data_IF_516045216018
#
_entry.id   IF_516045216018
#
_cell.length_a   1.000
_cell.length_b   1.000
_cell.length_c   1.000
_cell.angle_alpha   90.00
_cell.angle_beta   90.00
_cell.angle_gamma   90.00
#
_symmetry.space_group_name_H-M   'P 1'
#
loop_
_entity.id
_entity.type
_entity.pdbx_description
1 polymer ?
#
# COMPACT_ATOMS: atom_id res chain seq x y z
N UNK A 1 -8.91 0.32 21.77
CA UNK A 1 -9.45 0.40 23.00
C UNK A 1 -10.67 0.76 21.94
N UNK A 2 -11.70 0.53 21.24
CA UNK A 2 -12.73 1.04 21.00
C UNK A 2 -13.83 1.26 21.57
N UNK A 3 -14.51 2.60 21.53
CA UNK A 3 -15.35 2.77 22.38
C UNK A 3 -16.76 1.62 22.44
N UNK A 4 -16.87 1.64 24.03
CA UNK A 4 -18.06 1.37 23.65
C UNK A 4 -19.19 1.44 23.35
N UNK A 5 -19.45 2.33 22.77
CA UNK A 5 -20.35 2.88 21.85
C UNK A 5 -20.39 2.19 20.07
N UNK A 6 -19.41 2.14 19.84
CA UNK A 6 -18.93 1.89 18.22
C UNK A 6 -19.28 0.17 18.31
N UNK A 7 -19.07 -0.59 19.20
CA UNK A 7 -19.38 -1.88 19.16
C UNK A 7 -20.94 -2.23 19.20
N UNK A 8 -21.77 -1.54 19.84
CA UNK A 8 -23.26 -1.97 19.96
C UNK A 8 -23.92 -1.60 18.72
N UNK A 9 -23.08 -0.84 17.73
CA UNK A 9 -23.97 -0.75 16.54
C UNK A 9 -23.53 -1.54 14.89
N UNK A 10 -22.66 -2.85 15.29
CA UNK A 10 -22.19 -3.68 14.77
C UNK A 10 -22.79 -5.06 15.11
N UNK A 11 -23.16 -5.49 13.41
CA UNK A 11 -23.93 -7.37 14.13
C UNK A 11 -23.53 -8.11 15.11
N UNK A 12 -23.84 -9.09 15.63
CA UNK A 12 -23.61 -9.77 16.46
C UNK A 12 -22.44 -10.87 16.45
N UNK A 13 -22.21 -11.31 15.30
CA UNK A 13 -21.14 -11.85 14.56
C UNK A 13 -20.42 -10.89 14.03
N UNK A 14 -20.19 -9.62 13.81
CA UNK A 14 -19.20 -9.01 13.45
C UNK A 14 -18.10 -8.59 15.14
N UNK A 15 -19.50 -8.28 16.24
CA UNK A 15 -18.99 -7.92 17.30
C UNK A 15 -17.98 -8.89 17.90
N UNK A 16 -18.30 -10.13 18.02
CA UNK A 16 -17.75 -11.32 17.89
C UNK A 16 -16.43 -11.52 17.62
N UNK A 17 -16.39 -11.27 16.29
CA UNK A 17 -14.39 -11.01 15.23
C UNK A 17 -14.14 -9.89 15.97
N UNK A 18 -14.80 -8.64 16.18
CA UNK A 18 -13.83 -7.81 16.34
C UNK A 18 -13.18 -7.87 18.00
N UNK A 19 -14.23 -8.28 18.86
CA UNK A 19 -13.95 -8.79 20.21
C UNK A 19 -12.90 -9.73 20.16
N UNK A 20 -12.77 -10.92 19.51
CA UNK A 20 -12.38 -12.10 19.48
C UNK A 20 -10.64 -11.48 19.04
N UNK A 21 -10.51 -10.79 17.69
CA UNK A 21 -9.55 -10.01 17.14
C UNK A 21 -8.86 -9.63 18.34
N UNK A 22 -9.38 -8.53 18.89
CA UNK A 22 -8.66 -7.74 19.66
C UNK A 22 -8.45 -8.22 21.01
N UNK A 23 -8.95 -9.53 21.37
CA UNK A 23 -8.84 -10.35 22.79
C UNK A 23 -7.43 -10.86 22.03
N UNK A 24 -7.47 -12.03 20.93
CA UNK A 24 -6.18 -13.02 20.48
C UNK A 24 -4.82 -11.65 20.02
N UNK A 25 -5.13 -10.28 19.92
CA UNK A 25 -4.24 -9.85 19.80
C UNK A 25 -3.70 -9.10 21.12
N UNK A 26 -4.19 -8.66 22.29
CA UNK A 26 -3.94 -8.41 23.57
C UNK A 26 -3.14 -9.98 24.29
N UNK A 27 -3.78 -11.39 23.95
CA UNK A 27 -2.97 -12.28 24.41
C UNK A 27 -1.42 -12.27 23.98
N UNK A 28 -1.67 -12.19 22.09
CA UNK A 28 -0.01 -12.28 21.66
C UNK A 28 0.13 -11.26 21.83
N UNK A 29 -0.12 -10.19 22.29
CA UNK A 29 1.14 -9.02 22.61
C UNK A 29 1.22 -9.14 24.73
N UNK A 30 0.67 -10.05 25.03
CA UNK A 30 1.39 -10.41 26.88
C UNK A 30 2.29 -11.59 25.95
N UNK A 31 1.78 -12.59 25.56
CA UNK A 31 2.99 -14.04 25.13
C UNK A 31 4.16 -13.43 24.81
N UNK A 32 4.28 -12.03 23.78
CA UNK A 32 5.38 -11.71 23.24
C UNK A 32 6.47 -10.89 24.44
N UNK A 33 5.44 -10.03 24.68
CA UNK A 33 6.01 -9.46 26.28
C UNK A 33 6.70 -10.26 27.45
N UNK A 34 5.79 -11.73 27.69
CA UNK A 34 6.14 -12.45 28.54
C UNK A 34 7.57 -13.70 27.82
N UNK A 35 7.57 -13.06 26.61
CA UNK A 35 8.43 -14.40 25.91
C UNK A 35 9.85 -13.48 25.80
N UNK A 36 9.79 -12.05 25.56
CA UNK A 36 11.08 -11.02 25.87
C UNK A 36 11.49 -10.60 27.31
N UNK A 37 11.14 -10.77 27.97
CA UNK A 37 11.89 -11.42 29.58
C UNK A 37 11.85 -9.48 29.75
N UNK A 38 10.96 -8.74 29.79
CA UNK A 38 11.04 -7.36 30.87
C UNK A 38 10.37 -7.45 31.89
N UNK A 39 11.80 -8.06 32.47
CA UNK A 39 11.24 -7.88 33.75
C UNK A 39 13.15 -7.71 34.29
N UNK A 40 13.18 -5.83 34.17
CA UNK A 40 13.95 -5.14 34.79
C UNK A 40 15.51 -5.77 35.13
N UNK A 41 16.18 -5.16 34.35
CA UNK A 41 17.58 -5.61 34.54
C UNK A 41 18.83 -4.85 33.75
N UNK A 42 19.80 -4.37 34.70
CA UNK A 42 20.74 -3.34 34.23
C UNK A 42 21.97 -4.31 33.12
N UNK A 43 22.40 -2.99 32.72
CA UNK A 43 24.17 -2.59 31.94
C UNK A 43 24.67 -3.91 31.81
N UNK A 44 25.34 -4.54 30.91
CA UNK A 44 26.60 -4.14 30.09
C UNK A 44 26.76 -5.20 29.17
N UNK A 45 27.63 -4.13 28.12
CA UNK A 45 28.78 -4.73 26.76
C UNK A 45 28.55 -5.96 26.01
N UNK A 46 29.12 -5.17 25.07
CA UNK A 46 30.25 -5.62 23.64
C UNK A 46 29.18 -6.33 22.45
N UNK A 47 29.31 -6.64 21.29
CA UNK A 47 31.02 -5.96 20.75
C UNK A 47 30.40 -6.48 19.47
N UNK A 48 31.22 -6.14 17.94
CA UNK A 48 31.25 -6.63 16.98
C UNK A 48 30.63 -6.08 15.38
N UNK A 49 31.07 -5.28 15.20
CA UNK A 49 30.93 -4.16 13.44
C UNK A 49 31.34 -5.23 12.46
N UNK A 50 30.52 -5.32 11.55
CA UNK A 50 30.54 -6.19 10.38
C UNK A 50 30.58 -4.71 9.11
N UNK A 51 31.21 -4.02 9.07
CA UNK A 51 30.99 -3.25 7.30
C UNK A 51 30.59 -3.83 6.18
N UNK A 52 29.42 -3.67 5.68
CA UNK A 52 30.14 -3.47 3.79
C UNK A 52 28.36 -2.33 3.39
N UNK A 53 28.85 -1.22 2.76
CA UNK A 53 28.03 -0.57 2.41
C UNK A 53 28.71 -0.05 1.39
N UNK A 54 28.34 -0.27 0.17
CA UNK A 54 28.42 0.11 -1.32
C UNK A 54 27.06 -0.32 -2.23
N UNK A 55 26.24 -1.18 -1.72
CA UNK A 55 24.88 -1.31 -2.49
C UNK A 55 24.21 -0.44 -2.74
N UNK A 56 23.29 0.76 -1.57
CA UNK A 56 22.75 1.81 -1.80
C UNK A 56 22.62 2.83 -2.75
N UNK A 57 23.65 3.33 -3.45
CA UNK A 57 23.88 4.47 -4.65
C UNK A 57 23.15 3.84 -5.82
N UNK A 58 23.37 2.48 -6.18
CA UNK A 58 22.73 1.92 -7.53
C UNK A 58 21.24 2.30 -7.67
N UNK A 59 20.44 2.13 -6.35
CA UNK A 59 19.13 2.64 -6.55
C UNK A 59 18.66 4.21 -7.21
N UNK A 60 19.94 4.88 -6.90
CA UNK A 60 19.56 6.18 -7.21
C UNK A 60 20.72 6.59 -8.56
N UNK A 61 21.31 5.78 -8.53
CA UNK A 61 22.26 5.91 -10.12
C UNK A 61 21.28 5.15 -10.99
N UNK A 62 20.61 4.36 -10.74
CA UNK A 62 19.50 3.69 -11.78
C UNK A 62 18.27 4.58 -11.90
N UNK A 63 17.49 4.73 -10.83
CA UNK A 63 16.34 6.48 -11.10
C UNK A 63 16.97 7.24 -11.50
N UNK A 64 18.30 7.84 -11.57
CA UNK A 64 19.19 8.87 -11.79
C UNK A 64 19.86 9.02 -13.47
N UNK A 65 19.97 7.86 -14.30
CA UNK A 65 20.42 8.16 -15.71
C UNK A 65 19.07 8.05 -16.77
N UNK A 66 19.26 9.61 -16.25
CA UNK A 66 18.98 11.03 -17.15
C UNK A 66 18.32 12.39 -16.80
N UNK A 67 19.65 12.90 -15.76
CA UNK A 67 19.75 13.99 -15.44
C UNK A 67 21.02 14.87 -16.35
N UNK A 68 20.77 14.66 -17.43
CA UNK A 68 21.33 15.74 -18.31
C UNK A 68 21.09 16.01 -19.88
N UNK A 69 20.38 17.13 -19.50
CA UNK A 69 20.44 18.13 -20.77
C UNK A 69 20.17 19.41 -19.93
N UNK A 70 21.61 20.17 -20.60
CA UNK A 70 21.77 21.46 -20.20
C UNK A 70 20.90 22.68 -20.98
N UNK A 71 20.58 23.97 -20.22
CA UNK A 71 19.43 24.72 -20.84
C UNK A 71 19.93 26.09 -21.53
N UNK A 72 19.48 25.81 -22.66
CA UNK A 72 19.70 26.67 -24.16
C UNK A 72 18.51 26.74 -25.20
N UNK A 73 17.40 27.64 -25.15
CA UNK A 73 16.54 27.56 -25.84
C UNK A 73 16.78 27.77 -27.37
N UNK A 74 15.79 27.94 -28.23
CA UNK A 74 15.64 28.48 -29.30
C UNK A 74 13.77 28.32 -30.01
N UNK A 75 13.10 28.94 -30.12
CA UNK A 75 11.60 28.85 -30.13
C UNK A 75 11.86 28.33 -31.78
N UNK A 76 11.21 27.41 -32.00
CA UNK A 76 10.52 26.68 -33.60
C UNK A 76 9.18 26.87 -33.16
N UNK A 77 8.04 27.65 -33.89
CA UNK A 77 6.43 27.87 -33.95
C UNK A 77 6.59 26.39 -35.26
N UNK A 78 5.39 25.91 -34.79
CA UNK A 78 5.03 24.96 -35.90
C UNK A 78 3.49 25.54 -36.84
N UNK A 79 3.78 25.95 -37.85
CA UNK A 79 2.90 26.40 -39.12
C UNK A 79 2.31 25.08 -39.27
N UNK A 80 0.62 24.96 -38.71
CA UNK A 80 -0.11 23.84 -39.51
C UNK A 80 -0.86 24.49 -39.56
N UNK A 81 -1.82 24.79 -40.66
CA UNK A 81 -2.81 25.53 -41.37
C UNK A 81 -4.15 24.32 -41.33
N UNK A 82 -4.43 23.38 -40.48
CA UNK A 82 -5.68 22.47 -40.80
C UNK A 82 -6.87 22.82 -39.94
N UNK A 83 -7.70 23.09 -41.05
CA UNK A 83 -9.21 23.31 -40.55
C UNK A 83 -10.11 22.12 -40.15
N UNK A 84 -10.46 21.74 -38.71
CA UNK A 84 -11.01 20.77 -38.28
C UNK A 84 -11.69 21.43 -37.18
N UNK A 85 -13.49 21.04 -37.18
CA UNK A 85 -14.35 21.37 -36.26
C UNK A 85 -14.17 21.22 -34.94
N UNK A 86 -13.35 21.29 -33.56
CA UNK A 86 -13.02 21.29 -32.82
C UNK A 86 -12.28 22.22 -32.13
N UNK A 87 -12.73 23.55 -32.69
CA UNK A 87 -12.54 24.68 -31.88
C UNK A 87 -14.44 25.62 -31.91
N UNK A 88 -14.97 24.90 -31.54
CA UNK A 88 -16.24 25.80 -31.03
C UNK A 88 -17.06 25.65 -29.65
N UNK A 89 -16.46 27.00 -28.86
CA UNK A 89 -17.31 26.53 -27.84
C UNK A 89 -18.40 27.50 -27.74
N UNK A 90 -19.64 26.86 -27.43
CA UNK A 90 -21.02 27.06 -27.19
C UNK A 90 -20.94 27.89 -26.11
N UNK A 91 -21.54 29.62 -25.78
CA UNK A 91 -21.72 30.07 -24.93
C UNK A 91 -23.29 30.29 -24.98
N UNK A 92 -23.47 30.16 -23.29
CA UNK A 92 -24.80 31.07 -22.71
C UNK A 92 -26.39 29.96 -22.56
N UNK A 93 -26.73 29.84 -21.53
CA UNK A 93 -28.43 30.18 -21.31
C UNK A 93 -29.27 29.41 -21.66
N UNK A 94 -30.09 28.34 -20.41
CA UNK A 94 -31.36 28.85 -20.18
C UNK A 94 -32.64 28.32 -21.26
N UNK A 95 -33.12 27.09 -20.73
CA UNK A 95 -34.60 27.06 -21.15
C UNK A 95 -35.01 26.08 -20.36
N UNK A 96 -36.33 26.28 -19.47
CA UNK A 96 -36.74 25.43 -18.67
C UNK A 96 -37.72 24.21 -19.56
N UNK A 97 -38.40 23.22 -18.39
CA UNK A 97 -39.02 22.40 -18.30
C UNK A 97 -40.18 21.50 -19.09
N UNK A 98 -40.35 20.31 -18.50
CA UNK A 98 -41.30 19.35 -19.49
C UNK A 98 -41.00 18.46 -20.55
N UNK A 99 -40.98 16.97 -20.62
CA UNK A 99 -41.92 16.18 -20.30
C UNK A 99 -40.67 14.89 -20.44
N UNK A 100 -41.05 13.74 -18.93
CA UNK A 100 -40.57 12.46 -19.08
C UNK A 100 -41.27 12.09 -17.97
N UNK A 101 -42.58 11.73 -17.54
CA UNK A 101 -42.81 10.43 -16.60
C UNK A 101 -43.50 9.64 -17.84
N UNK A 102 -42.51 8.84 -18.02
CA UNK A 102 -43.17 7.25 -19.06
C UNK A 102 -41.76 6.43 -19.19
N UNK A 103 -40.68 6.46 -18.78
CA UNK A 103 -39.73 5.70 -18.63
C UNK A 103 -39.20 4.93 -17.30
N UNK A 104 -39.89 5.37 -16.37
CA UNK A 104 -39.68 3.93 -15.18
C UNK A 104 -40.12 2.22 -14.95
N UNK A 105 -41.27 2.00 -16.03
CA UNK A 105 -41.34 0.76 -15.90
C UNK A 105 -40.99 -0.32 -16.91
N UNK A 106 -40.35 0.08 -18.01
CA UNK A 106 -39.61 -0.70 -18.91
C UNK A 106 -38.49 -1.37 -18.61
N UNK A 107 -37.87 -0.97 -17.71
CA UNK A 107 -35.94 -1.32 -17.62
C UNK A 107 -35.54 -2.01 -16.16
N UNK A 108 -36.95 -2.47 -15.71
CA UNK A 108 -36.85 -2.81 -14.03
C UNK A 108 -36.39 -4.15 -13.92
N UNK A 109 -36.66 -5.24 -14.44
CA UNK A 109 -36.21 -6.65 -14.86
C UNK A 109 -35.73 -7.27 -15.12
N UNK A 110 -35.66 -6.98 -16.36
CA UNK A 110 -33.98 -7.31 -17.25
C UNK A 110 -32.78 -7.15 -17.07
N UNK A 111 -31.96 -6.36 -16.62
CA UNK A 111 -30.83 -5.87 -16.31
C UNK A 111 -30.40 -6.89 -15.03
N UNK A 112 -31.60 -6.99 -13.87
CA UNK A 112 -31.21 -7.62 -12.62
C UNK A 112 -31.62 -9.31 -13.09
N UNK A 113 -31.91 -9.32 -14.11
CA UNK A 113 -31.77 -11.05 -14.19
C UNK A 113 -30.72 -11.51 -15.20
N UNK A 114 -30.58 -10.26 -15.88
CA UNK A 114 -28.92 -10.64 -16.37
C UNK A 114 -27.54 -10.92 -15.70
N UNK A 115 -28.04 -9.56 -14.57
CA UNK A 115 -27.07 -9.81 -13.67
C UNK A 115 -26.86 -10.78 -12.63
N UNK A 116 -28.09 -11.67 -12.10
CA UNK A 116 -27.95 -12.67 -11.53
C UNK A 116 -27.58 -13.84 -12.36
N UNK A 117 -28.02 -13.55 -13.56
CA UNK A 117 -26.84 -15.14 -14.91
C UNK A 117 -25.82 -14.93 -14.84
N UNK A 118 -25.06 -13.90 -15.16
CA UNK A 118 -23.89 -13.26 -15.56
C UNK A 118 -23.08 -13.87 -13.93
N UNK A 119 -23.67 -13.75 -12.63
CA UNK A 119 -23.12 -13.88 -11.26
C UNK A 119 -23.10 -15.39 -11.04
N UNK A 120 -23.99 -16.22 -11.27
CA UNK A 120 -24.62 -17.76 -11.46
C UNK A 120 -23.34 -18.44 -12.24
N UNK A 121 -22.99 -17.97 -13.70
CA UNK A 121 -21.97 -18.52 -14.84
C UNK A 121 -20.53 -17.93 -14.12
N UNK A 122 -20.04 -16.83 -14.06
CA UNK A 122 -19.12 -16.55 -13.27
C UNK A 122 -18.79 -17.26 -11.75
N UNK A 123 -19.86 -18.16 -10.98
CA UNK A 123 -19.59 -18.36 -9.44
C UNK A 123 -19.28 -19.74 -9.60
N UNK A 124 -19.82 -20.60 -10.90
CA UNK A 124 -20.03 -21.83 -11.29
C UNK A 124 -18.30 -22.32 -11.92
N UNK A 125 -17.99 -21.57 -13.12
CA UNK A 125 -16.83 -21.38 -13.84
C UNK A 125 -15.58 -21.22 -13.17
N UNK A 126 -16.06 -19.95 -11.88
CA UNK A 126 -14.33 -19.49 -11.31
C UNK A 126 -14.23 -20.44 -10.07
N UNK A 127 -15.22 -20.98 -9.66
CA UNK A 127 -14.70 -22.43 -8.82
C UNK A 127 -13.90 -23.40 -9.52
N UNK A 128 -14.80 -24.40 -10.35
CA UNK A 128 -14.04 -25.11 -10.69
C UNK A 128 -12.58 -24.70 -12.12
N UNK A 129 -12.21 -23.25 -12.52
CA UNK A 129 -11.15 -22.55 -13.00
C UNK A 129 -10.01 -22.27 -11.57
N UNK A 130 -10.30 -21.79 -10.42
CA UNK A 130 -9.83 -21.84 -9.17
C UNK A 130 -8.44 -22.67 -9.29
N UNK A 131 -9.59 -24.09 -9.43
CA UNK A 131 -9.43 -25.34 -8.75
C UNK A 131 -8.22 -25.87 -9.15
N UNK A 132 -7.98 -25.61 -11.19
CA UNK A 132 -7.09 -26.14 -12.34
C UNK A 132 -6.50 -24.68 -12.29
N UNK A 133 -6.15 -23.32 -11.99
CA UNK A 133 -5.32 -22.37 -11.78
C UNK A 133 -4.57 -21.94 -11.12
N UNK A 134 -4.33 -23.22 -10.16
CA UNK A 134 -3.40 -23.84 -9.00
C UNK A 134 -2.06 -24.51 -9.84
N UNK A 135 -1.96 -24.21 -11.46
CA UNK A 135 -0.87 -24.46 -11.37
C UNK A 135 0.37 -23.83 -11.95
N UNK A 136 1.03 -23.59 -10.88
CA UNK A 136 2.53 -23.01 -10.59
C UNK A 136 2.12 -21.44 -11.12
N UNK A 137 1.90 -20.46 -9.99
CA UNK A 137 2.06 -18.47 -9.94
C UNK A 137 3.60 -18.72 -10.31
N UNK A 138 4.84 -19.48 -10.43
CA UNK A 138 6.20 -19.05 -10.49
C UNK A 138 6.14 -18.21 -9.32
N UNK A 139 5.97 -18.85 -8.05
CA UNK A 139 6.02 -18.14 -6.49
C UNK A 139 6.59 -19.04 -5.57
N UNK A 140 7.75 -18.49 -5.22
CA UNK A 140 8.29 -19.23 -3.67
C UNK A 140 8.10 -18.51 -2.63
N UNK A 141 6.89 -19.20 -2.28
CA UNK A 141 5.91 -18.16 -1.21
C UNK A 141 6.62 -19.26 0.54
N UNK A 142 6.56 -20.79 0.29
CA UNK A 142 6.64 -21.57 1.64
C UNK A 142 5.88 -21.56 2.64
N UNK A 143 5.59 -21.02 3.76
CA UNK A 143 5.07 -21.14 4.22
C UNK A 143 3.67 -19.74 4.21
N UNK A 144 4.06 -19.27 3.40
CA UNK A 144 3.26 -18.14 2.92
C UNK A 144 2.28 -18.38 1.94
N UNK A 145 2.09 -19.87 1.27
CA UNK A 145 1.38 -20.21 -0.09
C UNK A 145 0.28 -20.01 -0.17
N UNK A 146 -0.52 -19.79 1.26
CA UNK A 146 -1.82 -19.60 1.16
C UNK A 146 -2.82 -18.00 0.61
N UNK A 147 -1.38 -17.58 0.49
CA UNK A 147 -1.32 -15.82 -0.03
C UNK A 147 -1.46 -16.08 -1.68
N UNK A 148 -0.83 -17.08 -1.74
CA UNK A 148 -0.53 -17.44 -3.59
C UNK A 148 -2.08 -16.34 -4.59
N UNK A 149 -2.99 -17.04 -4.08
CA UNK A 149 -4.38 -16.40 -4.63
C UNK A 149 -4.37 -14.90 -4.64
N UNK A 150 -4.36 -14.58 -3.53
CA UNK A 150 -4.43 -12.75 -3.50
C UNK A 150 -3.25 -12.03 -3.80
N UNK A 151 -2.07 -12.51 -4.16
CA UNK A 151 -1.06 -11.61 -4.92
C UNK A 151 -0.77 -11.90 -6.63
N UNK A 152 -1.53 -12.71 -6.87
CA UNK A 152 -1.97 -13.46 -8.26
C UNK A 152 -3.30 -12.21 -8.87
N UNK A 153 -3.95 -12.28 -7.99
CA UNK A 153 -5.24 -10.71 -8.06
C UNK A 153 -4.76 -9.30 -7.89
N UNK A 154 -3.60 -9.70 -7.08
CA UNK A 154 -3.16 -7.96 -6.91
C UNK A 154 -1.90 -7.66 -8.09
N UNK A 155 -1.62 -8.11 -8.72
CA UNK A 155 -0.51 -8.33 -9.54
C UNK A 155 -1.29 -7.82 -10.83
N UNK A 156 -2.93 -8.91 -11.41
CA UNK A 156 -3.09 -9.04 -12.61
C UNK A 156 -4.23 -7.56 -12.41
N UNK A 157 -4.91 -6.80 -11.03
CA UNK A 157 -5.18 -5.76 -10.99
C UNK A 157 -4.08 -4.20 -11.54
N UNK A 158 -2.78 -4.33 -10.73
CA UNK A 158 -2.06 -3.30 -11.08
C UNK A 158 -0.83 -3.27 -11.93
N UNK A 159 -0.67 -4.79 -12.52
CA UNK A 159 0.65 -4.68 -13.13
C UNK A 159 1.84 -4.67 -12.46
N UNK A 160 2.03 -4.79 -11.06
CA UNK A 160 2.93 -5.01 -10.39
C UNK A 160 3.37 -6.76 -10.28
N UNK A 161 4.56 -7.04 -10.66
CA UNK A 161 4.97 -8.53 -10.40
C UNK A 161 4.45 -8.65 -9.07
N UNK A 162 4.02 -9.90 -9.13
CA UNK A 162 3.34 -10.66 -7.89
C UNK A 162 5.03 -11.13 -6.81
N UNK A 163 5.85 -11.31 -6.75
CA UNK A 163 7.28 -11.50 -6.57
C UNK A 163 7.52 -10.37 -5.69
N UNK A 164 7.56 -8.41 -6.15
CA UNK A 164 7.52 -7.28 -5.70
C UNK A 164 6.59 -7.23 -4.98
N UNK A 165 5.47 -7.53 -4.72
CA UNK A 165 4.40 -7.16 -3.78
C UNK A 165 4.83 -8.35 -2.65
N UNK A 166 4.98 -9.79 -2.94
CA UNK A 166 5.25 -10.40 -1.75
C UNK A 166 6.70 -9.95 -0.70
N UNK A 167 8.06 -9.56 -1.56
CA UNK A 167 9.02 -8.46 -1.12
C UNK A 167 7.88 -7.34 0.08
N UNK A 168 7.31 -6.83 -0.69
CA UNK A 168 6.69 -5.74 0.13
C UNK A 168 5.71 -5.88 1.24
N UNK A 169 5.30 -7.07 1.14
CA UNK A 169 4.60 -8.01 2.58
C UNK A 169 5.37 -8.22 3.27
N UNK A 170 6.24 -8.99 2.94
CA UNK A 170 7.21 -10.09 3.73
C UNK A 170 7.96 -8.53 4.37
N UNK A 171 8.43 -7.84 3.99
CA UNK A 171 9.08 -6.28 4.45
C UNK A 171 8.63 -5.69 6.03
N UNK A 172 6.92 -5.77 5.64
CA UNK A 172 5.98 -5.21 6.60
C UNK A 172 5.24 -5.97 7.83
N UNK A 173 5.09 -6.85 7.02
CA UNK A 173 4.13 -8.02 8.03
C UNK A 173 5.34 -8.77 9.26
N UNK A 174 4.59 -8.74 10.43
CA UNK A 174 4.94 -9.54 11.47
C UNK A 174 5.28 -10.96 11.13
N UNK A 175 5.79 -11.56 11.71
CA UNK A 175 6.55 -13.00 11.10
C UNK A 175 5.49 -14.33 12.55
N UNK A 176 5.47 -15.17 12.07
CA UNK A 176 5.51 -16.49 13.16
C UNK A 176 6.85 -16.91 13.43
N UNK A 177 7.33 -17.83 14.12
CA UNK A 177 8.53 -18.46 14.60
C UNK A 177 8.45 -19.04 12.58
N UNK A 178 7.76 -19.31 12.44
CA UNK A 178 8.09 -20.75 10.86
C UNK A 178 8.27 -20.03 9.37
N UNK A 179 8.27 -17.89 9.75
CA UNK A 179 8.00 -16.88 8.99
C UNK A 179 7.11 -16.56 8.52
N UNK A 180 5.71 -17.91 8.89
CA UNK A 180 4.20 -17.38 8.27
C UNK A 180 4.06 -15.74 8.53
N UNK A 181 3.54 -15.23 7.21
CA UNK A 181 3.04 -13.71 7.58
C UNK A 181 1.82 -13.26 8.54
N UNK A 182 2.11 -12.47 9.29
CA UNK A 182 0.83 -12.28 10.78
C UNK A 182 0.25 -11.45 10.34
N UNK A 183 -1.28 -11.78 10.02
CA UNK A 183 -2.21 -10.88 9.32
C UNK A 183 -2.77 -10.16 10.68
N UNK A 184 -2.10 -10.40 11.86
CA UNK A 184 -2.83 -9.98 12.90
C UNK A 184 -1.55 -8.72 13.34
N UNK A 185 -0.44 -9.01 12.61
CA UNK A 185 0.57 -7.35 12.54
C UNK A 185 -0.07 -6.35 13.27
N UNK A 186 0.69 -5.74 14.28
CA UNK A 186 0.13 -4.26 14.99
C UNK A 186 1.27 -3.45 15.77
N UNK A 187 1.57 -2.49 14.73
CA UNK A 187 2.41 -1.82 15.61
C UNK A 187 1.68 -1.06 17.17
N UNK A 188 2.96 -1.21 18.40
CA UNK A 188 2.10 -0.91 19.47
C UNK A 188 2.11 0.61 19.82
N UNK A 189 3.26 1.50 18.67
CA UNK A 189 3.27 2.88 18.77
C UNK A 189 2.49 3.54 17.87
N UNK A 190 1.87 3.15 17.13
CA UNK A 190 1.18 3.75 16.00
C UNK A 190 -0.12 3.00 15.80
N UNK A 191 -1.05 3.31 14.62
CA UNK A 191 -2.26 2.82 14.07
C UNK A 191 -2.31 1.00 13.12
N UNK A 192 -0.68 1.35 12.72
CA UNK A 192 -0.36 0.30 11.62
C UNK A 192 -0.98 -0.71 12.33
N UNK A 193 -1.49 -1.52 11.24
CA UNK A 193 -2.21 -3.18 10.74
C UNK A 193 -1.92 -3.49 9.90
N UNK A 194 -2.02 -5.00 10.36
CA UNK A 194 -2.25 -6.17 9.08
C UNK A 194 -1.45 -6.30 8.34
N UNK A 195 -0.76 -6.67 7.14
CA UNK A 195 0.14 -7.82 6.51
C UNK A 195 0.62 -6.50 5.44
N UNK A 196 0.24 -5.14 5.09
CA UNK A 196 0.93 -3.78 4.80
C UNK A 196 1.32 -3.12 5.62
N UNK A 197 0.79 -3.65 7.03
CA UNK A 197 1.05 -1.90 8.27
C UNK A 197 0.11 -0.83 8.04
N UNK A 198 -1.05 -0.53 7.09
CA UNK A 198 -1.50 0.28 7.09
C UNK A 198 -1.93 1.16 8.13
N UNK A 199 -1.53 3.01 8.08
CA UNK A 199 -2.52 3.46 9.36
C UNK A 199 -3.82 3.65 8.87
N UNK A 200 -4.66 4.37 9.97
CA UNK A 200 -5.52 4.45 9.71
C UNK A 200 -6.40 5.15 8.98
N UNK A 201 -5.69 6.48 8.92
CA UNK A 201 -5.99 7.85 7.68
C UNK A 201 -5.32 7.37 6.40
N UNK A 202 -4.53 6.25 6.54
CA UNK A 202 -4.29 5.72 4.79
C UNK A 202 -4.81 4.67 4.00
N UNK A 203 -5.17 4.00 4.97
CA UNK A 203 -6.52 2.91 4.66
C UNK A 203 -7.87 3.56 4.29
N UNK A 204 -7.80 4.56 4.74
CA UNK A 204 -9.25 5.51 4.64
C UNK A 204 -9.10 6.27 3.13
N UNK A 205 -7.61 6.56 3.46
CA UNK A 205 -8.07 7.33 1.87
C UNK A 205 -7.80 6.30 1.08
N UNK A 206 -7.43 5.13 0.95
CA UNK A 206 -7.91 4.01 -0.03
C UNK A 206 -9.25 4.15 -0.28
N UNK A 207 -9.94 4.08 0.86
CA UNK A 207 -10.92 3.22 0.28
C UNK A 207 -12.13 4.43 -0.46
N UNK A 208 -11.30 6.14 0.16
CA UNK A 208 -12.10 7.03 -0.77
C UNK A 208 -11.26 7.32 -2.32
N UNK A 209 -10.26 6.71 -2.31
CA UNK A 209 -9.55 7.14 -3.81
C UNK A 209 -10.03 5.79 -4.69
N UNK A 210 -10.82 6.14 -5.94
CA UNK A 210 -11.44 5.85 -6.78
C UNK A 210 -10.39 4.76 -7.57
N UNK A 211 -11.26 3.67 -7.99
CA UNK A 211 -10.30 2.89 -8.40
C UNK A 211 -9.59 2.33 -7.95
N UNK A 212 -9.30 2.25 -6.58
CA UNK A 212 -8.35 1.41 -5.62
C UNK A 212 -9.88 0.02 -5.67
N UNK A 213 -9.27 -1.01 -4.25
CA UNK A 213 -10.18 -2.22 -4.46
C UNK A 213 -10.98 -1.83 -3.16
N UNK A 214 -10.55 -1.09 -2.16
CA UNK A 214 -10.91 -1.02 -0.73
C UNK A 214 -12.27 0.43 -1.21
N UNK A 215 -12.04 1.00 -2.34
CA UNK A 215 -12.72 1.73 -3.12
C UNK A 215 -14.20 1.36 -3.41
N UNK A 216 -13.61 0.19 -3.77
CA UNK A 216 -14.88 -0.81 -4.96
C UNK A 216 -15.83 -1.11 -3.67
N UNK A 217 -14.83 -2.33 -2.26
CA UNK A 217 -16.06 -2.67 -1.24
C UNK A 217 -16.94 -1.52 -0.92
N UNK A 218 -16.04 -0.26 -0.48
CA UNK A 218 -16.71 0.77 0.51
C UNK A 218 -17.95 0.91 -0.32
N UNK A 219 -17.71 1.60 -1.72
CA UNK A 219 -18.94 1.75 -2.24
C UNK A 219 -20.51 0.38 -2.31
N UNK A 220 -19.34 -0.37 -2.50
CA UNK A 220 -20.63 -1.88 -2.71
C UNK A 220 -21.33 -2.03 -1.16
N UNK A 221 -20.61 -1.63 -0.03
CA UNK A 221 -21.41 -1.82 1.15
C UNK A 221 -22.02 -0.71 1.47
N UNK A 222 -22.27 0.58 0.66
CA UNK A 222 -22.69 2.06 1.03
C UNK A 222 -22.01 2.64 2.38
N UNK A 223 -20.48 2.51 2.27
CA UNK A 223 -19.64 3.01 3.15
C UNK A 223 -19.43 4.12 3.00
N UNK A 224 -19.45 4.88 1.66
CA UNK A 224 -19.38 6.50 1.60
C UNK A 224 -20.47 6.97 1.58
N UNK A 225 -20.32 8.83 1.42
CA UNK A 225 -21.11 9.58 1.66
C UNK A 225 -21.27 10.25 -0.17
N UNK A 226 -22.02 11.10 -0.01
CA UNK A 226 -22.00 11.94 -1.40
C UNK A 226 -20.92 12.40 -2.02
N UNK A 227 -19.92 12.64 -1.24
CA UNK A 227 -18.75 13.49 -1.84
C UNK A 227 -17.60 11.99 -1.70
N UNK A 228 -18.08 11.26 -1.55
CA UNK A 228 -17.13 9.75 -1.47
C UNK A 228 -16.26 9.74 -0.27
N UNK A 229 -16.37 10.17 0.94
CA UNK A 229 -15.93 10.58 1.79
C UNK A 229 -16.49 9.34 3.47
N UNK A 230 -15.47 8.40 3.78
CA UNK A 230 -16.20 7.27 4.27
C UNK A 230 -17.04 7.83 6.15
N UNK A 231 -18.16 7.26 5.78
CA UNK A 231 -18.94 7.51 6.36
C UNK A 231 -18.99 7.23 8.03
N UNK A 232 -18.76 8.09 9.01
CA UNK A 232 -18.42 7.69 10.26
C UNK A 232 -18.95 6.12 10.85
N UNK A 233 -20.15 5.57 10.84
CA UNK A 233 -20.67 4.38 10.96
C UNK A 233 -19.77 3.31 10.64
N UNK A 234 -19.49 3.49 9.27
CA UNK A 234 -18.65 2.26 8.81
C UNK A 234 -17.20 2.23 8.91
N UNK A 235 -16.83 2.98 9.41
CA UNK A 235 -15.09 3.09 10.20
C UNK A 235 -14.37 2.19 10.27
N UNK A 236 -14.84 1.79 11.78
CA UNK A 236 -14.85 0.40 12.51
C UNK A 236 -14.57 -1.09 11.66
N UNK A 237 -15.79 -1.56 10.82
CA UNK A 237 -15.42 -2.11 9.84
C UNK A 237 -14.57 -1.95 9.09
N UNK A 238 -14.50 -0.95 8.15
CA UNK A 238 -13.75 -0.54 7.05
C UNK A 238 -12.30 -0.98 7.93
N UNK A 239 -11.43 0.00 8.80
CA UNK A 239 -10.35 -0.73 9.43
C UNK A 239 -9.94 -2.05 9.79
N UNK A 240 -10.92 -2.92 9.77
CA UNK A 240 -11.01 -4.10 10.36
C UNK A 240 -10.19 -5.14 8.83
N UNK A 241 -10.61 -4.27 7.74
CA UNK A 241 -10.22 -5.21 6.92
C UNK A 241 -8.84 -5.46 6.90
N UNK A 242 -7.67 -4.41 7.63
CA UNK A 242 -6.37 -4.88 7.37
C UNK A 242 -6.48 -5.90 8.30
N UNK A 243 -6.92 -6.75 9.13
CA UNK A 243 -6.28 -8.36 9.33
C UNK A 243 -7.08 -8.78 8.30
N UNK A 244 -8.12 -8.59 7.27
CA UNK A 244 -7.40 -9.74 6.10
C UNK A 244 -6.75 -9.78 5.65
N UNK A 245 -6.26 -11.05 5.06
CA UNK A 245 -5.03 -11.22 4.52
C UNK A 245 -5.22 -10.58 2.93
N UNK A 246 -6.44 -10.93 2.43
CA UNK A 246 -6.45 -10.60 0.68
C UNK A 246 -7.03 -9.11 0.57
N UNK A 247 -7.46 -8.76 1.73
CA UNK A 247 -7.75 -6.83 1.47
C UNK A 247 -6.82 -6.38 1.97
N UNK A 248 -5.71 -6.25 2.78
CA UNK A 248 -4.50 -6.29 2.68
C UNK A 248 -3.19 -6.23 1.48
N UNK A 249 -3.00 -7.95 1.14
CA UNK A 249 -2.53 -7.68 0.11
C UNK A 249 -2.98 -7.01 -1.50
N UNK A 250 -4.28 -6.87 -1.66
CA UNK A 250 -5.06 -5.79 -2.76
C UNK A 250 -4.75 -4.60 -2.26
N UNK A 251 -4.63 -4.24 -0.97
CA UNK A 251 -4.59 -2.40 -0.76
C UNK A 251 -3.06 -2.77 -1.11
N UNK A 252 -2.17 -3.26 -0.79
CA UNK A 252 -0.58 -2.38 -0.84
C UNK A 252 -0.14 -2.46 -2.34
N UNK A 253 -1.01 -3.67 -3.29
CA UNK A 253 -0.35 -3.64 -4.36
C UNK A 253 -1.16 -1.69 -5.16
N UNK A 254 -2.85 -1.55 -4.75
CA UNK A 254 -3.27 -0.77 -5.15
C UNK A 254 -2.26 0.94 -4.38
N UNK A 255 -1.83 1.07 -3.19
CA UNK A 255 -1.24 2.08 -2.66
C UNK A 255 -0.04 2.31 -3.46
N UNK A 256 0.70 1.03 -3.59
CA UNK A 256 1.87 0.90 -4.51
C UNK A 256 2.09 1.90 -5.83
N UNK A 257 0.90 1.17 -6.57
CA UNK A 257 0.20 1.53 -8.00
C UNK A 257 0.11 3.24 -8.37
N UNK A 258 -0.69 3.68 -7.12
CA UNK A 258 -0.93 4.83 -6.48
C UNK A 258 0.34 5.87 -6.31
N UNK A 259 1.52 5.93 -5.65
CA UNK A 259 2.07 5.91 -5.49
C UNK A 259 3.49 5.99 -6.29
N UNK A 260 3.23 4.98 -7.40
CA UNK A 260 4.20 4.91 -8.50
C UNK A 260 3.91 6.12 -9.64
N UNK A 261 2.56 5.92 -10.01
CA UNK A 261 2.20 7.01 -11.00
C UNK A 261 2.30 8.15 -10.54
N UNK A 262 2.22 8.28 -9.28
CA UNK A 262 2.49 10.00 -8.52
C UNK A 262 3.91 10.52 -8.61
N UNK A 263 4.94 9.35 -8.56
CA UNK A 263 6.42 9.49 -8.92
C UNK A 263 6.23 9.25 -10.35
N UNK A 264 6.38 9.19 -11.15
CA UNK A 264 5.95 8.88 -13.21
C UNK A 264 5.99 10.66 -12.62
N UNK A 265 4.44 10.74 -12.51
CA UNK A 265 4.09 12.33 -13.04
C UNK A 265 4.94 13.26 -12.48
N UNK A 266 5.74 12.88 -11.43
CA UNK A 266 6.87 13.99 -11.18
C UNK A 266 8.47 13.92 -12.21
N UNK A 267 8.11 13.26 -12.99
CA UNK A 267 9.40 13.03 -13.91
C UNK A 267 10.38 11.73 -13.18
N UNK A 268 10.25 11.15 -11.88
CA UNK A 268 10.89 10.31 -11.30
C UNK A 268 11.07 8.92 -12.13
N UNK A 269 11.58 8.23 -13.05
CA UNK A 269 11.46 7.05 -13.46
C UNK A 269 11.51 5.60 -12.87
N UNK A 270 10.40 5.29 -12.58
CA UNK A 270 10.49 4.17 -11.70
C UNK A 270 10.07 2.57 -11.90
N UNK A 271 9.91 3.01 -13.19
CA UNK A 271 9.37 1.60 -13.93
C UNK A 271 10.27 1.04 -14.85
N UNK A 272 11.76 1.06 -14.61
CA UNK A 272 12.75 0.47 -15.34
C UNK A 272 12.57 -0.64 -15.54
N UNK A 273 13.04 -1.30 -14.06
CA UNK A 273 13.15 -2.94 -13.81
C UNK A 273 12.31 -3.51 -12.56
N UNK A 274 11.91 -4.64 -12.32
CA UNK A 274 11.19 -5.23 -11.34
C UNK A 274 11.75 -4.88 -9.70
N UNK A 275 13.10 -4.33 -9.82
CA UNK A 275 13.77 -4.12 -8.67
C UNK A 275 13.87 -3.24 -8.35
N UNK A 276 13.64 -1.93 -8.49
CA UNK A 276 14.00 -0.46 -8.94
C UNK A 276 12.03 -0.15 -8.50
N UNK A 277 11.45 -1.05 -9.56
CA UNK A 277 9.49 -0.42 -8.96
C UNK A 277 9.16 -1.14 -7.46
N UNK A 278 9.70 -2.53 -7.35
CA UNK A 278 9.16 -3.11 -5.79
C UNK A 278 10.16 -2.11 -4.75
N UNK A 279 11.52 -1.31 -5.35
CA UNK A 279 11.81 -0.52 -4.38
C UNK A 279 11.41 0.86 -3.86
N UNK A 280 11.01 1.42 -4.96
CA UNK A 280 10.23 2.42 -5.23
C UNK A 280 9.00 2.06 -4.67
N UNK A 281 8.61 1.42 -4.76
CA UNK A 281 6.61 0.99 -4.38
C UNK A 281 6.83 1.09 -2.85
N UNK A 282 7.87 0.30 -2.42
CA UNK A 282 8.48 0.26 -0.97
C UNK A 282 8.99 1.57 -0.37
N UNK A 283 9.71 2.12 -1.09
CA UNK A 283 10.13 3.47 -0.13
C UNK A 283 8.89 4.56 -0.24
N UNK A 284 7.75 4.67 -1.15
CA UNK A 284 6.63 5.44 -1.55
C UNK A 284 5.94 4.92 -0.38
N UNK A 285 5.92 3.65 0.15
CA UNK A 285 4.92 3.26 1.01
C UNK A 285 5.44 3.94 2.54
N UNK A 286 6.16 3.53 3.08
CA UNK A 286 7.33 3.32 4.08
C UNK A 286 7.41 5.06 4.22
N UNK A 287 7.68 5.67 3.59
CA UNK A 287 8.06 6.84 3.89
C UNK A 287 6.59 8.07 3.75
N UNK A 288 5.79 7.51 3.31
CA UNK A 288 4.87 8.72 2.31
C UNK A 288 5.50 8.85 1.00
N UNK A 289 4.90 9.27 -0.17
CA UNK A 289 4.74 10.43 -1.41
C UNK A 289 5.72 11.25 -0.83
N UNK A 290 5.40 12.79 -0.54
CA UNK A 290 5.89 13.83 -0.02
C UNK A 290 7.65 13.59 0.69
N UNK A 291 7.47 12.44 1.30
CA UNK A 291 9.23 12.58 1.97
C UNK A 291 10.05 11.37 0.87
N UNK A 292 9.26 10.44 0.12
CA UNK A 292 9.90 9.62 -1.00
C UNK A 292 10.15 10.14 -2.12
N UNK A 293 9.60 11.24 -2.25
CA UNK A 293 9.95 12.53 -3.88
C UNK A 293 10.88 13.10 -3.06
N UNK A 294 11.40 14.00 -2.18
CA UNK A 294 12.66 14.59 -1.62
C UNK A 294 13.32 13.67 -1.42
N UNK A 295 13.07 12.37 -0.71
CA UNK A 295 14.34 11.32 -0.84
C UNK A 295 14.90 11.29 -2.02
N UNK A 296 14.45 10.89 -3.20
CA UNK A 296 14.72 10.50 -4.18
C UNK A 296 15.52 12.07 -5.16
N UNK A 297 14.93 13.03 -4.90
CA UNK A 297 15.32 14.58 -4.94
C UNK A 297 16.95 15.09 -4.78
N UNK A 298 17.37 14.28 -3.70
CA UNK A 298 18.47 14.78 -2.90
C UNK A 298 18.44 14.60 -1.21
N UNK A 299 17.69 14.17 -0.86
CA UNK A 299 17.81 14.23 0.65
C UNK A 299 16.46 14.50 1.11
N UNK A 300 16.01 14.18 2.65
CA UNK A 300 14.88 15.01 3.35
C UNK A 300 15.70 15.88 4.51
N UNK A 301 14.85 17.12 5.02
CA UNK A 301 15.62 17.75 5.80
C UNK A 301 16.10 17.53 7.35
N UNK A 302 16.91 17.63 7.43
CA UNK A 302 18.04 16.97 8.74
C UNK A 302 17.25 17.06 10.16
N UNK A 303 15.98 17.62 10.16
CA UNK A 303 15.56 17.45 11.54
C UNK A 303 14.24 16.60 11.24
N UNK A 304 13.68 16.61 10.30
CA UNK A 304 13.11 15.64 9.56
C UNK A 304 13.29 14.03 9.74
N UNK A 305 14.68 13.76 9.06
CA UNK A 305 15.63 12.63 8.74
C UNK A 305 15.73 12.36 9.98
N UNK A 306 16.11 13.27 11.06
CA UNK A 306 16.67 12.15 12.33
C UNK A 306 15.25 11.56 13.01
N UNK A 307 14.59 12.45 13.33
CA UNK A 307 12.93 12.11 13.47
C UNK A 307 12.58 10.83 13.19
N UNK A 308 12.51 10.34 11.18
CA UNK A 308 12.20 9.54 10.94
C UNK A 308 13.05 8.32 11.41
N UNK A 309 14.44 8.31 11.19
CA UNK A 309 14.97 7.31 11.33
C UNK A 309 15.21 7.04 13.17
N UNK A 310 15.15 7.64 14.30
CA UNK A 310 14.74 7.48 15.40
C UNK A 310 13.47 7.25 15.80
N UNK A 311 12.44 7.11 14.65
CA UNK A 311 11.27 6.06 14.83
C UNK A 311 11.83 4.68 15.02
N UNK A 312 12.51 4.27 13.37
CA UNK A 312 12.75 3.01 13.14
C UNK A 312 13.83 2.36 14.27
N UNK A 313 14.63 2.97 14.36
CA UNK A 313 15.31 2.67 14.87
C UNK A 313 16.02 2.75 16.42
N UNK A 314 15.20 3.82 16.99
CA UNK A 314 15.42 4.58 18.32
C UNK A 314 16.36 5.46 18.47
N UNK A 315 16.16 6.49 19.09
CA UNK A 315 17.05 7.55 19.27
C UNK A 315 18.49 7.45 19.49
N UNK A 316 18.83 6.20 20.69
CA UNK A 316 20.32 5.92 20.94
C UNK A 316 20.97 5.41 19.46
N UNK A 317 20.46 4.67 18.52
CA UNK A 317 20.76 3.96 17.19
C UNK A 317 21.43 4.85 16.83
N UNK A 318 20.03 6.02 16.44
CA UNK A 318 20.01 7.51 15.61
C UNK A 318 21.20 8.39 16.00
N UNK A 319 21.20 8.42 17.06
CA UNK A 319 22.36 9.57 17.19
C UNK A 319 24.09 9.18 16.93
N UNK A 320 24.20 7.33 17.29
CA UNK A 320 25.25 7.19 16.65
C UNK A 320 25.18 7.14 15.67
N UNK A 321 24.27 6.95 14.58
CA UNK A 321 24.39 7.22 13.17
C UNK A 321 25.04 8.15 12.43
N UNK A 322 23.84 9.41 13.30
CA UNK A 322 24.06 10.58 12.77
C UNK A 322 25.45 10.70 12.99
N UNK A 323 26.26 10.51 13.92
CA UNK A 323 27.53 11.07 14.69
C UNK A 323 28.48 10.15 13.29
N UNK A 324 28.23 8.93 13.17
CA UNK A 324 29.11 8.45 12.36
C UNK A 324 29.30 9.00 10.45
N UNK A 325 27.93 9.11 10.16
CA UNK A 325 27.52 9.89 8.78
C UNK A 325 27.71 10.85 8.73
N UNK A 326 28.02 11.67 9.80
CA UNK A 326 28.40 13.22 10.30
C UNK A 326 26.75 14.25 10.18
N UNK A 327 26.14 13.71 9.18
CA UNK A 327 24.66 14.27 9.17
C UNK A 327 23.56 13.65 9.63
N UNK A 328 21.90 13.81 9.73
CA UNK A 328 21.06 13.26 9.69
C UNK A 328 20.32 12.33 8.59
N UNK A 329 20.51 13.86 7.37
CA UNK A 329 19.91 13.60 6.32
C UNK A 329 21.00 12.00 5.31
N UNK A 330 21.75 11.92 5.62
CA UNK A 330 23.23 11.03 5.13
C UNK A 330 23.19 9.74 5.99
N UNK A 331 22.97 9.79 7.88
CA UNK A 331 22.61 8.81 8.53
C UNK A 331 20.95 8.15 7.90
N UNK A 332 20.31 8.75 7.69
CA UNK A 332 18.82 8.02 7.48
C UNK A 332 19.24 7.13 5.84
N UNK A 333 19.72 8.21 4.78
CA UNK A 333 19.50 7.79 3.63
C UNK A 333 20.52 6.28 3.64
N UNK A 334 21.49 6.46 4.33
CA UNK A 334 22.59 4.58 4.03
C UNK A 334 21.75 3.84 4.76
N UNK A 335 20.92 4.09 6.11
CA UNK A 335 20.03 3.17 6.75
C UNK A 335 19.06 2.85 5.86
N UNK A 336 18.39 3.93 5.36
CA UNK A 336 17.09 3.06 4.54
C UNK A 336 17.27 2.72 3.58
N UNK A 337 18.41 2.91 2.75
CA UNK A 337 18.87 2.36 1.33
C UNK A 337 19.66 0.81 1.55
N UNK A 338 20.32 0.39 3.06
CA UNK A 338 20.61 -0.45 2.84
C UNK A 338 19.89 -1.13 3.61
N UNK A 339 18.64 -0.54 4.24
CA UNK A 339 17.47 -1.58 4.95
C UNK A 339 17.21 -2.13 3.51
N UNK A 340 16.07 -1.25 2.82
CA UNK A 340 15.71 -1.97 1.41
C UNK A 340 16.43 -2.97 0.56
N UNK A 341 17.82 -2.52 0.30
CA UNK A 341 18.52 -3.57 -0.42
C UNK A 341 18.12 -5.21 0.13
N UNK A 342 18.39 -5.11 1.88
CA UNK A 342 18.46 -6.46 2.06
C UNK A 342 17.40 -7.09 2.13
N UNK A 343 15.81 -6.29 2.17
CA UNK A 343 14.62 -6.34 2.40
C UNK A 343 13.73 -6.92 1.30
N UNK A 344 14.19 -6.18 0.46
CA UNK A 344 13.68 -5.90 -1.15
C UNK A 344 14.09 -6.69 -1.94
N UNK A 345 13.64 -7.68 -2.07
CA UNK A 345 14.39 -9.02 -3.12
C UNK A 345 13.33 -9.70 -3.29
N UNK A 346 12.05 -9.22 -4.74
CA UNK A 346 11.84 -9.99 -5.35
C UNK A 346 11.94 -11.58 -5.91
N UNK A 347 13.22 -11.76 -6.10
CA UNK A 347 13.94 -12.72 -6.61
C UNK A 347 14.01 -14.24 -5.81
N UNK A 348 13.96 -13.61 -4.15
CA UNK A 348 13.39 -14.32 -3.69
C UNK A 348 12.06 -15.14 -3.41
N UNK A 349 11.16 -14.58 -3.96
CA UNK A 349 10.02 -15.26 -4.30
C UNK A 349 9.63 -15.44 -6.07
N UNK A 350 10.67 -15.67 -6.79
CA UNK A 350 10.51 -16.25 -7.97
C UNK A 350 10.39 -18.09 -7.32
N UNK A 351 9.58 -18.44 -8.21
CA UNK A 351 9.80 -20.37 -8.09
C UNK A 351 10.30 -20.96 -8.99
#
# INVERSE_FOLDING_TARGET
MIPRAELASLSPANRAKVIYSEAQTELASRLWRAALGDGDRDDKKNGGIGQNGLAGDSLLELLGKQNGMQPGGVQQGCHCACACSCHQKPTSASFANDCVEDLRDAIGDSAEQGSRRMAAMMSTNATVSVAKGAMDSGLALGANSRFGPALAMAEARTGIPATALAAIVDAEAAKGRDGSWNTMSRNPRSSAAGLGQFLSGTWEHLAETSGTWLNQVASERGWLDGRGKVVAGARSELLALRYDGQASILAVADFAKVNLTKLEQSGIRVNTDAETLAKSAYLSHHLGLGDAKKFLAGGIDPGRARMLLAAQIGGGAAEQRIAAAGNATQAHRQWLLGFIDRRIRPEQFAG
#
